data_IF_343840560363
#
_entry.id   IF_343840560363
#
_cell.length_a   1.000
_cell.length_b   1.000
_cell.length_c   1.000
_cell.angle_alpha   90.00
_cell.angle_beta   90.00
_cell.angle_gamma   90.00
#
_symmetry.space_group_name_H-M   'P 1'
#
loop_
_entity.id
_entity.type
_entity.pdbx_description
1 polymer ?
#
# COMPACT_ATOMS: atom_id res chain seq x y z
N UNK A 1 -1.64 -17.82 -14.71
CA UNK A 1 -1.28 -18.66 -13.57
C UNK A 1 -1.96 -17.90 -12.35
N UNK A 2 -2.81 -18.46 -12.34
CA UNK A 2 -4.17 -18.30 -10.95
C UNK A 2 -3.54 -18.99 -9.44
N UNK A 3 -3.23 -18.35 -8.84
CA UNK A 3 -2.78 -18.50 -7.22
C UNK A 3 -3.65 -19.26 -6.55
N UNK A 4 -4.68 -19.77 -6.37
CA UNK A 4 -5.71 -20.34 -5.82
C UNK A 4 -5.41 -20.80 -3.84
N UNK A 5 -5.11 -19.71 -3.32
CA UNK A 5 -4.49 -19.72 -1.93
C UNK A 5 -5.42 -21.00 -1.13
N UNK A 6 -4.94 -22.63 -1.39
CA UNK A 6 -6.00 -22.84 -0.61
C UNK A 6 -5.87 -22.64 1.17
N UNK A 7 -6.50 -21.85 1.82
CA UNK A 7 -6.86 -22.03 3.61
C UNK A 7 -7.06 -23.12 4.09
N UNK A 8 -7.00 -23.96 4.80
CA UNK A 8 -7.64 -24.73 5.92
C UNK A 8 -8.35 -24.54 6.34
N UNK A 9 -9.52 -25.15 6.39
CA UNK A 9 -10.74 -24.38 7.98
C UNK A 9 -10.20 -24.71 9.00
N UNK A 10 -9.76 -23.86 10.07
CA UNK A 10 -9.33 -24.00 11.47
C UNK A 10 -8.30 -22.87 11.75
N UNK A 11 -8.44 -21.94 11.22
CA UNK A 11 -7.54 -20.69 11.22
C UNK A 11 -8.77 -19.39 11.69
N UNK A 12 -8.86 -18.79 12.91
CA UNK A 12 -9.16 -17.80 13.20
C UNK A 12 -8.42 -16.24 13.02
N UNK A 13 -7.79 -16.07 11.85
CA UNK A 13 -7.12 -15.68 11.19
C UNK A 13 -7.80 -14.71 10.86
N UNK A 14 -7.73 -13.39 11.45
CA UNK A 14 -8.56 -12.11 10.93
C UNK A 14 -7.99 -11.58 9.48
N UNK A 15 -8.19 -12.15 8.28
CA UNK A 15 -7.48 -12.31 7.34
C UNK A 15 -7.84 -10.58 6.85
N UNK A 16 -7.19 -9.47 7.52
CA UNK A 16 -7.82 -7.98 7.20
C UNK A 16 -7.84 -8.02 5.56
N UNK A 17 -8.39 -7.73 4.75
CA UNK A 17 -8.72 -7.61 3.74
C UNK A 17 -8.01 -6.25 3.48
N UNK A 18 -6.60 -6.07 2.44
CA UNK A 18 -5.99 -4.92 2.14
C UNK A 18 -6.66 -4.81 0.87
N UNK A 19 -6.58 -3.12 0.44
CA UNK A 19 -6.50 -3.25 -0.86
C UNK A 19 -5.93 -1.90 -0.93
N UNK A 20 -5.91 -1.33 -2.52
CA UNK A 20 -4.93 -0.34 -2.89
C UNK A 20 -6.03 0.81 -2.35
N UNK A 21 -5.28 2.18 -1.39
CA UNK A 21 -6.07 2.91 -0.85
C UNK A 21 -6.75 3.82 -2.35
N UNK A 22 -8.07 4.14 -2.00
CA UNK A 22 -8.65 5.22 -2.93
C UNK A 22 -8.22 6.54 -1.86
N UNK A 23 -7.23 6.97 -2.38
CA UNK A 23 -6.85 8.46 -1.99
C UNK A 23 -7.12 9.65 -2.75
N UNK A 24 -8.04 10.69 -1.79
CA UNK A 24 -8.46 11.39 -2.01
C UNK A 24 -7.09 13.12 -2.33
N UNK A 25 -7.65 13.91 -3.33
CA UNK A 25 -6.48 14.72 -3.84
C UNK A 25 -5.16 15.26 -2.87
N UNK A 26 -6.04 15.56 -1.12
CA UNK A 26 -4.85 15.91 -0.45
C UNK A 26 -4.02 14.91 0.21
N UNK A 27 -4.74 13.82 0.54
CA UNK A 27 -3.76 12.57 0.97
C UNK A 27 -2.69 12.33 -0.96
N UNK A 28 -2.92 12.63 -1.49
CA UNK A 28 -2.00 11.83 -3.13
C UNK A 28 -0.87 13.45 -2.95
N UNK A 29 -1.20 14.72 -2.27
CA UNK A 29 -0.33 15.44 -2.22
C UNK A 29 0.87 15.47 -1.09
N UNK A 30 0.20 14.84 -0.11
CA UNK A 30 0.96 14.50 0.84
C UNK A 30 2.10 13.22 0.58
N UNK A 31 1.33 12.22 -0.03
CA UNK A 31 2.68 11.60 -0.79
C UNK A 31 3.53 11.63 -1.88
N UNK A 32 2.98 12.86 -2.57
CA UNK A 32 3.52 13.14 -3.69
C UNK A 32 4.68 14.14 -2.47
N UNK A 33 4.58 14.84 -1.83
CA UNK A 33 5.89 15.66 -1.32
C UNK A 33 6.61 14.69 -0.52
N UNK A 34 6.57 13.65 0.33
CA UNK A 34 7.01 12.79 0.96
C UNK A 34 8.19 12.31 0.09
N UNK A 35 7.44 11.28 -1.55
CA UNK A 35 8.52 10.90 -2.35
C UNK A 35 9.14 12.28 -2.80
N UNK A 36 9.38 13.61 -3.08
CA UNK A 36 10.00 14.46 -3.13
C UNK A 36 11.14 14.44 -1.98
N UNK A 37 10.63 14.80 -1.08
CA UNK A 37 11.14 14.94 0.05
C UNK A 37 12.70 13.59 0.31
N UNK A 38 11.89 12.40 0.17
CA UNK A 38 13.48 11.21 -0.02
C UNK A 38 14.16 11.37 -0.89
N UNK A 39 13.84 11.68 -2.30
CA UNK A 39 14.05 12.04 -3.57
C UNK A 39 15.68 13.31 -3.33
N UNK A 40 14.96 14.45 -2.23
CA UNK A 40 16.02 15.21 -2.29
C UNK A 40 17.13 15.05 -1.36
N UNK A 41 17.10 13.87 -0.22
CA UNK A 41 17.91 13.57 0.87
C UNK A 41 18.52 12.31 0.30
N UNK A 42 18.61 11.26 -0.99
CA UNK A 42 18.78 10.33 -1.22
C UNK A 42 19.37 10.64 -2.60
N UNK A 43 18.93 11.43 -3.54
CA UNK A 43 19.08 11.48 -4.84
C UNK A 43 18.49 10.13 -5.47
N UNK A 44 17.51 9.14 -5.03
CA UNK A 44 16.77 8.11 -5.64
C UNK A 44 15.53 8.45 -5.90
N UNK A 45 15.16 7.92 -6.94
CA UNK A 45 13.77 8.37 -7.37
C UNK A 45 13.20 7.13 -6.43
N UNK A 46 11.82 7.28 -5.73
CA UNK A 46 11.46 6.10 -4.90
C UNK A 46 9.77 6.25 -5.57
N UNK A 47 8.88 5.35 -5.27
CA UNK A 47 7.73 5.12 -5.22
C UNK A 47 7.17 4.49 -4.30
N UNK A 48 6.29 5.21 -3.69
CA UNK A 48 5.17 4.69 -2.72
C UNK A 48 3.89 4.89 -3.16
N UNK A 49 3.55 3.23 -2.57
CA UNK A 49 2.03 2.67 -2.85
C UNK A 49 1.45 2.12 -1.40
N UNK A 50 0.23 2.76 -1.33
CA UNK A 50 -0.51 2.66 -0.20
C UNK A 50 -1.67 1.83 -0.32
N UNK A 51 -1.59 1.32 0.44
CA UNK A 51 -2.64 -0.12 0.84
C UNK A 51 -3.85 0.38 2.75
N UNK A 52 -4.95 -0.02 2.10
CA UNK A 52 -5.84 0.31 3.07
C UNK A 52 -6.17 -0.66 3.75
N UNK A 53 -6.37 -1.35 5.12
CA UNK A 53 -7.61 -1.95 5.68
C UNK A 53 -8.71 -1.52 5.43
N UNK A 54 -9.51 -2.76 4.78
CA UNK A 54 -11.29 -3.07 4.74
C UNK A 54 -11.95 -3.47 6.21
#
# INVERSE_FOLDING_TARGET
MENKSTCSSGCNCNHGHFELANLNSSEKAAIDKAEHLVKEETGKDYVMIAWEKK
#
